data_IF_178592631940
#
_entry.id   IF_178592631940
#
_cell.length_a   1.000
_cell.length_b   1.000
_cell.length_c   1.000
_cell.angle_alpha   90.00
_cell.angle_beta   90.00
_cell.angle_gamma   90.00
#
_symmetry.space_group_name_H-M   'P 1'
#
loop_
_entity.id
_entity.type
_entity.pdbx_description
1 polymer ?
#
# COMPACT_ATOMS: atom_id res chain seq x y z
N UNK A 1 8.31 0.61 5.63
CA UNK A 1 6.99 -0.18 5.12
C UNK A 1 6.25 -0.57 4.25
N UNK A 2 7.09 -1.61 3.44
CA UNK A 2 6.78 -1.97 2.20
C UNK A 2 5.86 -3.07 2.47
N UNK A 3 4.87 -3.81 1.45
CA UNK A 3 4.00 -4.79 1.61
C UNK A 3 4.75 -6.36 2.46
N UNK A 4 5.41 -6.16 1.20
CA UNK A 4 6.19 -7.61 1.78
C UNK A 4 6.62 -7.68 3.04
N UNK A 5 7.52 -6.72 3.92
CA UNK A 5 7.84 -7.10 5.10
C UNK A 5 6.92 -6.82 6.15
N UNK A 6 5.46 -5.74 5.81
CA UNK A 6 4.38 -5.94 6.75
C UNK A 6 4.00 -7.13 7.17
N UNK A 7 3.66 -7.34 5.49
CA UNK A 7 2.57 -9.35 5.70
C UNK A 7 3.53 -10.66 5.94
N UNK A 8 5.44 -9.89 6.58
CA UNK A 8 5.98 -11.09 7.14
C UNK A 8 6.17 -10.71 8.98
N UNK A 9 6.12 -9.50 8.65
CA UNK A 9 6.09 -8.95 10.42
C UNK A 9 4.40 -9.00 10.99
N UNK A 10 3.53 -9.15 10.19
CA UNK A 10 2.27 -8.96 10.85
C UNK A 10 1.43 -10.32 11.21
N UNK A 11 1.85 -10.76 9.89
CA UNK A 11 1.16 -12.14 9.30
C UNK A 11 1.61 -13.50 9.43
N UNK A 12 2.94 -13.45 9.42
CA UNK A 12 3.95 -14.51 9.53
C UNK A 12 4.08 -14.96 7.75
N UNK A 13 3.64 -14.10 6.74
CA UNK A 13 3.29 -14.63 5.19
C UNK A 13 4.83 -13.99 4.73
N UNK A 14 5.40 -14.41 3.85
CA UNK A 14 6.21 -14.72 2.75
C UNK A 14 5.56 -14.47 1.14
N UNK A 15 6.15 -13.69 0.33
CA UNK A 15 5.73 -12.70 -0.46
C UNK A 15 6.89 -12.73 -1.61
N UNK A 16 6.78 -12.97 -2.89
CA UNK A 16 7.81 -13.03 -4.11
C UNK A 16 8.17 -11.38 -3.98
N UNK A 17 8.89 -10.78 -4.63
CA UNK A 17 8.53 -9.24 -5.55
C UNK A 17 9.33 -9.64 -6.99
N UNK A 18 9.28 -10.32 -7.21
CA UNK A 18 9.80 -11.25 -8.60
C UNK A 18 9.70 -10.19 -9.95
N UNK A 19 8.10 -10.41 -10.04
CA UNK A 19 7.67 -9.99 -11.10
C UNK A 19 7.20 -8.42 -10.60
N UNK A 20 7.56 -7.23 -9.52
CA UNK A 20 7.62 -6.11 -9.73
C UNK A 20 8.11 -5.06 -10.50
N UNK A 21 8.69 -5.62 -10.94
CA UNK A 21 9.84 -4.97 -12.82
C UNK A 21 9.54 -5.59 -13.85
N UNK A 22 8.63 -6.70 -13.92
CA UNK A 22 8.46 -7.37 -15.00
C UNK A 22 7.83 -6.58 -16.29
N UNK A 23 7.52 -6.78 -17.38
CA UNK A 23 6.44 -6.22 -18.44
C UNK A 23 5.21 -6.76 -17.96
N UNK A 24 4.42 -5.81 -17.55
CA UNK A 24 2.91 -5.55 -16.97
C UNK A 24 2.06 -4.95 -18.83
N UNK A 25 2.59 -4.62 -19.70
CA UNK A 25 1.59 -4.15 -20.67
C UNK A 25 1.72 -5.16 -21.83
N UNK A 26 2.50 -6.28 -21.71
CA UNK A 26 2.40 -7.29 -21.99
C UNK A 26 1.01 -8.27 -22.59
N UNK A 27 0.46 -8.29 -24.14
CA UNK A 27 -0.33 -8.90 -24.68
C UNK A 27 -1.03 -10.04 -23.47
N UNK A 28 -0.30 -10.93 -22.92
CA UNK A 28 -0.42 -12.42 -22.67
C UNK A 28 0.11 -12.02 -21.22
N UNK A 29 -0.29 -12.09 -19.56
CA UNK A 29 0.42 -12.13 -18.81
C UNK A 29 0.87 -13.67 -18.27
N UNK A 30 2.58 -14.07 -17.97
CA UNK A 30 2.68 -14.91 -17.37
C UNK A 30 1.74 -15.57 -16.54
N UNK A 31 2.13 -16.73 -16.02
CA UNK A 31 1.66 -17.37 -14.64
C UNK A 31 2.51 -17.22 -13.30
N UNK A 32 3.23 -16.51 -13.48
CA UNK A 32 4.43 -16.06 -12.15
C UNK A 32 3.50 -14.17 -11.99
N UNK A 33 3.14 -13.97 -12.77
CA UNK A 33 2.89 -12.45 -12.95
C UNK A 33 1.41 -12.28 -12.59
N UNK A 34 0.92 -13.56 -13.01
CA UNK A 34 -0.71 -13.54 -12.29
C UNK A 34 -0.73 -13.99 -10.29
N UNK A 35 0.19 -14.60 -10.33
CA UNK A 35 0.56 -15.43 -8.92
C UNK A 35 0.65 -14.33 -8.35
N UNK A 36 1.58 -13.43 -8.73
CA UNK A 36 2.12 -11.71 -7.97
C UNK A 36 1.49 -11.24 -7.69
N UNK A 37 0.33 -10.60 -8.96
CA UNK A 37 -0.96 -10.18 -8.60
C UNK A 37 -2.10 -10.40 -7.70
N UNK A 38 -1.83 -11.68 -7.45
CA UNK A 38 -3.01 -12.07 -7.34
C UNK A 38 -2.52 -11.89 -5.32
N UNK A 39 -1.35 -12.21 -5.57
CA UNK A 39 -0.50 -12.21 -3.72
C UNK A 39 -0.27 -11.04 -3.22
N UNK A 40 -0.55 -9.92 -4.21
CA UNK A 40 -0.34 -8.57 -3.34
C UNK A 40 -1.63 -8.01 -3.37
N UNK A 41 -2.92 -8.49 -3.47
CA UNK A 41 -4.12 -8.24 -3.03
C UNK A 41 -4.98 -9.44 -1.81
N UNK A 42 -4.43 -10.25 -1.69
CA UNK A 42 -4.69 -11.48 -1.20
C UNK A 42 -4.84 -11.24 0.31
N UNK A 43 -3.90 -10.68 0.78
CA UNK A 43 -3.82 -10.69 2.59
C UNK A 43 -4.12 -9.32 2.58
N UNK A 44 -4.58 -8.62 2.12
CA UNK A 44 -4.69 -7.04 2.66
C UNK A 44 -5.70 -6.57 3.82
N UNK A 45 -6.47 -7.31 3.21
CA UNK A 45 -7.74 -7.31 4.43
C UNK A 45 -7.34 -7.64 5.77
N UNK A 46 -6.71 -8.79 6.23
CA UNK A 46 -5.77 -9.76 6.79
C UNK A 46 -4.68 -8.52 7.46
N UNK A 47 -4.49 -7.70 6.89
CA UNK A 47 -3.39 -6.88 7.04
C UNK A 47 -3.68 -5.84 7.92
N UNK A 48 -4.77 -5.41 6.90
CA UNK A 48 -5.41 -3.80 7.59
C UNK A 48 -5.89 -4.04 8.84
N UNK A 49 -6.97 -5.49 9.18
CA UNK A 49 -7.34 -5.68 10.23
C UNK A 49 -6.14 -5.31 11.82
N UNK A 50 -4.79 -6.34 11.66
CA UNK A 50 -4.05 -6.39 12.42
C UNK A 50 -3.58 -4.71 12.85
N UNK A 51 -2.99 -3.57 11.16
CA UNK A 51 -2.76 -2.75 11.51
C UNK A 51 -3.83 -1.70 12.27
N UNK A 52 -5.20 -1.87 12.41
CA UNK A 52 -6.15 -0.91 13.22
C UNK A 52 -6.48 -1.73 14.51
N UNK A 53 -5.93 -3.03 14.93
CA UNK A 53 -5.64 -3.07 16.30
C UNK A 53 -4.51 -2.44 16.89
N UNK A 54 -3.56 -2.57 15.95
CA UNK A 54 -2.39 -1.67 16.80
C UNK A 54 -2.81 -0.21 16.74
N UNK A 55 -3.16 0.33 15.80
CA UNK A 55 -3.84 2.06 15.63
C UNK A 55 -4.67 2.44 16.86
N UNK A 56 -5.72 1.43 17.40
CA UNK A 56 -6.40 1.57 18.66
C UNK A 56 -6.19 1.63 19.68
N UNK A 57 -4.94 0.37 19.34
CA UNK A 57 -4.14 0.45 21.02
C UNK A 57 -3.62 1.50 21.31
N UNK A 58 -2.38 2.36 20.32
CA UNK A 58 -1.53 3.13 20.39
C UNK A 58 -2.62 4.67 20.71
N UNK A 59 -4.04 4.78 19.97
CA UNK A 59 -4.99 5.87 20.04
C UNK A 59 -4.55 6.95 18.80
N UNK A 60 -4.05 6.22 17.88
CA UNK A 60 -4.13 6.54 16.47
C UNK A 60 -5.22 6.36 15.38
N UNK A 61 -6.05 5.93 15.87
CA UNK A 61 -6.84 5.48 14.81
C UNK A 61 -7.94 6.74 14.20
N UNK A 62 -8.08 7.63 14.99
CA UNK A 62 -8.51 9.02 14.45
C UNK A 62 -7.46 10.21 13.28
N UNK A 63 -6.29 9.80 13.82
CA UNK A 63 -5.39 9.74 13.03
C UNK A 63 -5.41 9.92 11.52
N UNK A 64 -5.21 8.40 11.83
CA UNK A 64 -5.12 7.55 10.41
C UNK A 64 -6.58 7.65 9.96
N UNK A 65 -7.04 7.60 10.13
CA UNK A 65 -8.73 7.92 9.43
C UNK A 65 -8.44 9.57 8.63
N UNK A 66 -7.92 10.54 9.32
CA UNK A 66 -8.31 11.88 8.70
C UNK A 66 -7.06 11.24 7.46
N UNK A 67 -5.85 10.88 7.57
CA UNK A 67 -4.90 10.48 6.71
C UNK A 67 -5.61 10.03 5.58
N UNK A 68 -6.39 9.02 6.21
CA UNK A 68 -7.32 8.15 4.65
C UNK A 68 -8.44 9.00 3.51
N UNK A 69 -9.12 9.90 4.29
CA UNK A 69 -9.65 10.58 4.06
C UNK A 69 -9.68 11.75 3.42
N UNK A 70 -8.50 12.46 3.33
CA UNK A 70 -7.04 13.24 2.55
C UNK A 70 -6.30 12.58 1.62
N UNK A 71 -6.25 11.67 1.37
CA UNK A 71 -5.46 10.64 0.39
C UNK A 71 -6.29 10.43 -1.28
N UNK A 72 -7.14 10.26 -1.20
CA UNK A 72 -8.00 11.28 -2.66
C UNK A 72 -7.37 12.39 -2.93
N UNK A 73 -7.64 13.71 -1.88
CA UNK A 73 -6.84 14.92 -2.58
C UNK A 73 -5.37 15.06 -2.79
N UNK A 74 -4.83 14.28 -2.12
CA UNK A 74 -3.59 13.81 -2.12
C UNK A 74 -2.82 13.38 -3.54
N UNK A 75 -3.51 12.56 -3.94
CA UNK A 75 -3.33 12.11 -5.46
C UNK A 75 -3.86 13.13 -6.40
N UNK A 76 -5.00 13.81 -6.18
CA UNK A 76 -5.32 14.62 -7.02
C UNK A 76 -4.54 15.73 -6.99
N UNK A 77 -3.60 16.17 -6.34
CA UNK A 77 -2.82 16.99 -6.02
C UNK A 77 -1.47 16.79 -6.99
N UNK A 78 -1.32 15.41 -6.67
CA UNK A 78 -0.17 14.69 -7.81
C UNK A 78 0.26 15.03 -9.13
N UNK A 79 -1.53 14.70 -9.67
CA UNK A 79 -1.73 15.00 -10.81
C UNK A 79 -2.02 16.41 -10.89
N UNK A 80 -1.85 17.43 -10.32
CA UNK A 80 -2.45 18.93 -10.94
C UNK A 80 -0.80 19.49 -10.49
N UNK A 81 0.39 19.11 -10.13
CA UNK A 81 1.37 19.48 -10.67
C UNK A 81 2.35 19.60 -9.00
N UNK A 82 1.89 18.81 -7.81
CA UNK A 82 2.72 19.21 -6.65
C UNK A 82 2.98 17.77 -6.25
N UNK A 83 3.54 16.44 -6.97
CA UNK A 83 3.68 15.48 -6.68
C UNK A 83 4.72 15.19 -5.84
N UNK A 84 6.18 15.82 -6.07
CA UNK A 84 7.36 16.54 -4.89
C UNK A 84 7.24 17.35 -3.79
N UNK A 85 6.30 18.00 -3.36
CA UNK A 85 6.03 19.16 -2.82
C UNK A 85 5.19 18.57 -1.54
N UNK A 86 5.36 18.64 -0.28
CA UNK A 86 4.25 18.72 0.80
C UNK A 86 3.35 19.81 0.45
N UNK A 87 2.29 20.22 0.36
CA UNK A 87 1.50 21.03 0.48
C UNK A 87 1.07 21.61 1.38
N UNK A 88 1.49 20.64 2.84
CA UNK A 88 1.80 21.85 3.83
C UNK A 88 2.66 22.30 4.60
N UNK A 89 3.92 23.03 3.77
CA UNK A 89 5.24 22.56 3.87
C UNK A 89 5.45 23.88 3.51
N UNK A 90 6.04 24.96 3.91
CA UNK A 90 6.61 25.86 3.33
C UNK A 90 7.15 26.26 1.86
N UNK A 91 7.71 25.73 1.81
CA UNK A 91 8.45 25.18 0.78
C UNK A 91 8.74 23.49 0.00
#
# INVERSE_FOLDING_TARGET
HGLKNLLQEMLGVDVSKQQQSSDWGADNLTDAQLDYAASDVLYLHRLRDELNKRLLREGRMEMAQACFDFLPMRAQLDLSGWPETDIFAHS
#
